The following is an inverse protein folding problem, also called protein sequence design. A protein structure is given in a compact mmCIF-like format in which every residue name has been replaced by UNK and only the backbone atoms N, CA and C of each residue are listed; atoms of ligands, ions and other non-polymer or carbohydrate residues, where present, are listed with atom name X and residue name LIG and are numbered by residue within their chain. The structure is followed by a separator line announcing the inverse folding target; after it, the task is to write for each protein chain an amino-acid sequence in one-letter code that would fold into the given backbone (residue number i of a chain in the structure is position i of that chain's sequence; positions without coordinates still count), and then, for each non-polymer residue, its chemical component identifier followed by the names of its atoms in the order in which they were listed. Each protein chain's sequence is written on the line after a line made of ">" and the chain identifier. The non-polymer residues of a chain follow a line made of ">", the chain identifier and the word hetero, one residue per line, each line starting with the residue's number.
data_IF_978182110613
#
_entry.id   IF_978182110613
#
_cell.length_a   1.000
_cell.length_b   1.000
_cell.length_c   1.000
_cell.angle_alpha   90.00
_cell.angle_beta   90.00
_cell.angle_gamma   90.00
#
_symmetry.space_group_name_H-M   'P 1'
#
loop_
_entity.id
_entity.type
_entity.pdbx_description
1 polymer ?
#
# COMPACT_ATOMS: atom_id res chain seq x y z
N UNK A 1 -22.78 16.36 5.90
CA UNK A 1 -22.05 17.61 4.88
C UNK A 1 -20.84 17.89 5.69
N UNK A 2 -21.10 18.54 7.00
CA UNK A 2 -19.95 19.04 7.56
C UNK A 2 -18.91 17.62 8.25
N UNK A 3 -18.96 16.80 8.16
CA UNK A 3 -18.29 15.65 8.76
C UNK A 3 -17.58 15.12 7.48
N UNK A 4 -18.09 15.34 5.76
CA UNK A 4 -17.13 15.40 4.83
C UNK A 4 -16.26 16.07 4.32
N UNK A 5 -16.66 17.30 4.87
CA UNK A 5 -16.01 18.22 4.36
C UNK A 5 -14.34 18.17 5.42
N UNK A 6 -14.57 17.96 6.39
CA UNK A 6 -13.59 17.46 7.59
C UNK A 6 -12.84 16.82 7.54
N UNK A 7 -13.58 15.78 7.18
CA UNK A 7 -12.64 14.68 5.88
C UNK A 7 -12.15 15.09 5.25
N UNK A 8 -12.31 15.61 4.29
CA UNK A 8 -11.68 16.21 2.64
C UNK A 8 -10.59 17.67 3.29
N UNK A 9 -11.02 17.97 4.32
CA UNK A 9 -9.77 18.67 4.76
C UNK A 9 -8.77 18.41 5.61
N UNK A 10 -9.04 17.36 6.21
CA UNK A 10 -8.17 15.98 6.76
C UNK A 10 -7.32 15.59 6.10
N UNK A 11 -7.90 14.73 4.51
CA UNK A 11 -7.40 14.51 3.87
C UNK A 11 -6.13 15.13 3.01
N UNK A 12 -6.80 16.69 2.77
CA UNK A 12 -5.94 18.05 2.23
C UNK A 12 -4.82 18.26 3.13
N UNK A 13 -4.53 18.31 4.27
CA UNK A 13 -3.77 18.57 5.27
C UNK A 13 -2.79 17.21 5.70
N UNK A 14 -3.26 15.79 5.11
CA UNK A 14 -2.64 14.77 4.94
C UNK A 14 -1.64 14.93 3.81
N UNK A 15 -2.22 15.10 2.73
CA UNK A 15 -1.37 15.37 1.22
C UNK A 15 -0.64 16.80 1.40
N UNK A 16 -0.58 17.66 2.09
CA UNK A 16 0.09 18.43 2.30
C UNK A 16 1.16 18.42 3.42
N UNK A 17 1.19 17.43 4.02
CA UNK A 17 2.32 16.95 5.22
C UNK A 17 1.96 17.59 6.49
N UNK A 18 0.87 18.00 6.40
CA UNK A 18 0.54 19.17 7.89
C UNK A 18 -0.25 17.83 8.87
N UNK A 19 0.54 16.98 9.13
CA UNK A 19 0.42 15.20 10.23
C UNK A 19 -0.48 16.17 11.63
N UNK A 20 0.14 17.13 12.23
CA UNK A 20 -0.76 17.64 13.33
C UNK A 20 -2.38 17.98 13.20
N UNK A 21 -2.52 18.45 11.59
CA UNK A 21 -3.83 18.93 11.43
C UNK A 21 -4.48 17.78 10.61
N UNK A 22 -3.94 17.18 9.89
CA UNK A 22 -4.89 15.75 9.46
C UNK A 22 -5.11 14.77 10.53
N UNK A 23 -4.11 14.86 11.81
CA UNK A 23 -4.64 14.12 13.05
C UNK A 23 -5.76 14.22 13.38
N UNK A 24 -5.75 15.95 14.11
CA UNK A 24 -7.01 16.28 14.18
C UNK A 24 -8.21 16.76 13.61
N UNK A 25 -7.91 16.80 12.42
CA UNK A 25 -9.89 16.55 11.46
C UNK A 25 -9.92 15.59 11.20
N UNK A 26 -8.44 14.04 10.94
CA UNK A 26 -9.38 12.84 10.71
C UNK A 26 -9.92 12.19 12.01
N UNK A 27 -9.53 12.60 13.07
CA UNK A 27 -9.77 11.91 14.62
C UNK A 27 -11.08 12.46 14.61
N UNK A 28 -11.74 14.00 14.80
CA UNK A 28 -12.75 14.60 14.55
C UNK A 28 -13.64 13.52 13.69
N UNK A 29 -13.82 13.31 12.23
CA UNK A 29 -14.35 12.10 11.45
C UNK A 29 -14.66 11.11 12.12
N UNK A 30 -13.51 10.34 13.03
CA UNK A 30 -14.35 9.12 13.71
C UNK A 30 -14.80 8.99 14.81
N UNK A 31 -14.51 10.18 15.46
CA UNK A 31 -15.39 10.20 16.86
C UNK A 31 -16.39 10.36 16.84
N UNK A 32 -16.78 11.56 16.21
CA UNK A 32 -18.52 12.07 15.78
C UNK A 32 -19.32 10.84 15.79
N UNK A 33 -18.49 9.46 15.38
CA UNK A 33 -19.74 8.82 14.38
C UNK A 33 -19.59 7.57 15.90
N UNK A 34 -19.30 7.45 17.17
CA UNK A 34 -19.61 6.00 17.48
C UNK A 34 -20.96 5.72 17.77
N UNK A 35 -22.15 6.65 17.65
CA UNK A 35 -23.47 6.46 18.21
C UNK A 35 -24.30 6.19 17.14
N UNK A 36 -24.05 6.02 15.85
CA UNK A 36 -24.98 5.80 14.54
C UNK A 36 -24.72 4.03 13.75
N UNK A 37 -25.82 3.17 13.70
CA UNK A 37 -26.33 2.33 13.19
C UNK A 37 -25.59 2.42 11.57
N UNK A 38 -25.99 3.54 10.91
CA UNK A 38 -25.74 3.46 9.65
C UNK A 38 -24.23 3.80 9.06
N UNK A 39 -24.10 3.26 7.53
CA UNK A 39 -22.97 3.31 6.75
C UNK A 39 -22.72 4.99 6.66
N UNK A 40 -21.78 5.45 7.42
CA UNK A 40 -21.30 6.84 6.83
C UNK A 40 -19.69 6.11 5.92
N UNK A 41 -19.76 6.74 4.56
CA UNK A 41 -19.06 6.55 3.65
C UNK A 41 -17.62 7.08 3.92
N UNK A 42 -17.89 8.30 5.09
CA UNK A 42 -16.02 9.03 5.14
C UNK A 42 -15.55 8.49 6.25
N UNK A 43 -15.64 7.13 7.63
CA UNK A 43 -15.71 6.56 8.44
C UNK A 43 -14.21 5.80 8.22
N UNK A 44 -14.73 4.92 7.39
CA UNK A 44 -13.42 3.79 7.12
C UNK A 44 -12.69 4.28 6.09
N UNK A 45 -12.64 5.21 5.21
CA UNK A 45 -11.64 5.95 4.98
C UNK A 45 -10.88 7.13 5.68
N UNK A 46 -11.27 7.82 6.35
CA UNK A 46 -10.85 8.79 7.67
C UNK A 46 -9.84 7.77 8.46
N UNK A 47 -10.40 6.32 8.70
CA UNK A 47 -9.76 5.58 9.63
C UNK A 47 -7.96 5.01 8.81
N UNK A 48 -8.68 4.72 7.43
CA UNK A 48 -7.14 4.20 6.58
C UNK A 48 -6.29 5.95 6.40
N UNK A 49 -6.97 7.20 5.96
CA UNK A 49 -6.00 7.77 6.09
C UNK A 49 -5.70 8.27 7.81
N UNK A 50 -6.22 8.20 8.44
CA UNK A 50 -5.43 8.37 9.99
C UNK A 50 -4.55 7.81 10.12
N UNK A 51 -4.44 6.45 9.86
CA UNK A 51 -3.41 5.18 10.01
C UNK A 51 -2.42 5.75 9.31
N UNK A 52 -2.28 5.81 8.21
CA UNK A 52 -1.56 6.20 7.33
C UNK A 52 -0.41 7.75 8.25
N UNK A 53 -1.34 8.52 8.57
CA UNK A 53 -0.31 10.16 9.00
C UNK A 53 0.07 9.37 10.32
N UNK A 54 -0.21 8.48 11.12
CA UNK A 54 -0.11 7.35 12.73
C UNK A 54 1.20 6.81 12.23
N UNK A 55 1.09 6.14 11.33
CA UNK A 55 2.25 5.35 10.91
C UNK A 55 3.93 6.39 10.31
N UNK A 56 3.62 7.75 9.65
CA UNK A 56 4.20 8.80 9.47
C UNK A 56 5.04 9.31 10.65
N UNK A 57 4.01 9.32 11.71
CA UNK A 57 4.17 9.94 13.25
C UNK A 57 5.24 8.93 14.53
N UNK A 58 5.08 7.74 13.19
CA UNK A 58 5.95 7.04 14.29
C UNK A 58 5.07 6.01 15.26
N UNK A 59 3.78 6.24 15.88
CA UNK A 59 2.60 6.15 16.44
C UNK A 59 1.63 4.74 16.19
N UNK A 60 2.91 3.67 16.11
CA UNK A 60 2.36 2.41 15.07
C UNK A 60 1.03 1.44 15.93
N UNK A 61 1.52 1.61 16.95
CA UNK A 61 0.33 0.57 18.35
C UNK A 61 -1.24 1.35 17.80
N UNK A 62 -1.17 2.69 18.22
CA UNK A 62 -2.84 3.52 17.19
C UNK A 62 -3.04 3.16 16.30
N UNK A 63 -2.29 3.14 15.24
CA UNK A 63 -2.60 2.95 13.48
C UNK A 63 -3.01 1.22 13.79
N UNK A 64 -2.69 0.44 14.15
CA UNK A 64 -2.58 -1.11 14.48
C UNK A 64 -4.21 -1.07 14.65
N UNK A 65 -4.41 -0.72 16.25
CA UNK A 65 -5.62 -0.22 16.94
C UNK A 65 -6.66 -0.20 15.95
N UNK A 66 -6.50 0.91 15.34
CA UNK A 66 -7.27 1.68 14.14
C UNK A 66 -7.54 0.89 13.00
N UNK A 67 -6.56 0.06 12.89
CA UNK A 67 -6.85 -0.76 11.34
C UNK A 67 -7.30 -2.72 11.65
N UNK A 68 -7.44 -2.81 12.82
CA UNK A 68 -8.26 -3.84 13.11
C UNK A 68 -9.28 -3.54 13.79
N UNK A 69 -9.94 -2.67 14.60
CA UNK A 69 -11.49 -2.27 14.35
C UNK A 69 -11.53 -1.95 13.07
N UNK A 70 -11.45 -1.50 11.77
CA UNK A 70 -11.51 -1.25 10.67
C UNK A 70 -11.77 -2.38 9.42
N UNK A 71 -10.86 -3.75 9.95
CA UNK A 71 -10.77 -4.66 9.34
C UNK A 71 -12.22 -5.80 9.96
N UNK A 72 -12.41 -5.58 10.59
CA UNK A 72 -13.43 -6.08 11.75
C UNK A 72 -14.84 -5.57 10.90
N UNK A 73 -14.72 -4.16 11.03
CA UNK A 73 -15.82 -3.90 10.37
C UNK A 73 -16.13 -4.38 8.85
N UNK A 74 -15.19 -4.36 8.25
CA UNK A 74 -15.26 -4.26 6.69
C UNK A 74 -16.36 -6.11 6.70
N UNK A 75 -15.32 -6.94 7.20
CA UNK A 75 -15.53 -8.37 7.34
C UNK A 75 -17.13 -8.44 7.74
N UNK A 76 -17.63 -7.93 8.91
CA UNK A 76 -19.03 -7.85 9.06
C UNK A 76 -19.99 -7.28 8.19
N UNK A 77 -19.20 -6.51 7.11
CA UNK A 77 -20.29 -5.47 6.55
C UNK A 77 -20.32 -5.96 4.90
N UNK A 78 -19.21 -7.05 4.65
CA UNK A 78 -18.72 -7.68 3.38
C UNK A 78 -17.78 -6.38 2.36
N UNK A 79 -17.89 -5.16 3.18
CA UNK A 79 -16.92 -4.14 2.71
C UNK A 79 -15.21 -4.67 2.15
N UNK A 80 -15.19 -4.87 0.82
CA UNK A 80 -13.90 -5.18 0.14
C UNK A 80 -13.04 -4.14 -0.22
N UNK A 81 -13.89 -2.84 -0.75
CA UNK A 81 -12.90 -2.31 -1.30
C UNK A 81 -11.79 -0.91 -0.23
N UNK A 82 -12.25 -0.74 0.50
CA UNK A 82 -11.72 -0.05 1.73
C UNK A 82 -10.94 -1.01 2.58
N UNK A 83 -11.62 -2.27 3.06
CA UNK A 83 -10.90 -3.49 3.62
C UNK A 83 -9.09 -3.74 2.86
N UNK A 84 -8.84 -3.60 1.54
CA UNK A 84 -7.72 -3.59 0.48
C UNK A 84 -7.23 -2.64 1.32
N UNK A 85 -7.62 -1.16 1.14
CA UNK A 85 -6.26 -0.59 2.23
C UNK A 85 -5.93 -0.06 3.28
N UNK A 86 -7.34 -0.57 4.55
CA UNK A 86 -6.68 -1.09 5.57
C UNK A 86 -5.71 -2.41 5.79
N UNK A 87 -6.20 -3.50 5.02
CA UNK A 87 -4.64 -4.40 4.68
C UNK A 87 -3.39 -3.69 4.56
N UNK A 88 -3.31 -3.07 3.12
CA UNK A 88 -2.02 -2.41 2.94
C UNK A 88 -1.64 -1.09 3.46
N UNK A 89 -2.04 -0.41 4.66
CA UNK A 89 -1.98 0.28 5.71
C UNK A 89 -1.55 -0.43 6.72
N UNK A 90 -1.72 -1.56 7.36
CA UNK A 90 -1.71 -2.70 8.03
C UNK A 90 -0.39 -3.12 7.59
N UNK A 91 0.32 -4.03 6.15
CA UNK A 91 1.26 -3.93 5.59
C UNK A 91 2.34 -3.10 6.03
N UNK A 92 2.64 -1.89 5.83
CA UNK A 92 3.10 -0.96 6.13
C UNK A 92 3.79 -0.53 7.33
N UNK A 93 2.65 -0.87 8.58
CA UNK A 93 2.80 -0.54 9.79
C UNK A 93 3.80 -1.97 10.64
N UNK A 94 3.31 -3.42 9.86
CA UNK A 94 3.82 -4.29 10.11
C UNK A 94 5.29 -4.10 9.61
N UNK A 95 5.37 -3.91 8.20
CA UNK A 95 6.93 -3.43 7.95
C UNK A 95 7.77 -2.73 8.41
N UNK A 96 7.11 -1.90 9.45
CA UNK A 96 7.89 -0.27 9.91
C UNK A 96 7.92 -1.04 11.51
N UNK A 97 7.47 -2.09 11.94
CA UNK A 97 7.61 -2.76 13.03
C UNK A 97 8.82 -3.74 12.95
N UNK A 98 9.08 -4.29 12.18
CA UNK A 98 10.06 -5.44 11.82
C UNK A 98 9.14 -6.56 11.27
N UNK A 99 7.98 -6.82 11.73
CA UNK A 99 7.15 -7.84 11.86
C UNK A 99 6.99 -8.66 10.17
N UNK A 100 7.90 -8.39 9.40
CA UNK A 100 7.88 -9.01 7.60
C UNK A 100 6.95 -10.19 7.65
N UNK A 101 6.65 -10.77 7.95
CA UNK A 101 5.46 -12.03 7.72
C UNK A 101 4.56 -11.69 8.01
N UNK A 102 4.00 -10.57 9.07
CA UNK A 102 3.00 -10.28 8.70
C UNK A 102 2.43 -9.32 7.39
N UNK A 103 3.76 -8.51 7.13
CA UNK A 103 3.74 -7.42 6.45
C UNK A 103 2.89 -7.75 4.79
N UNK A 104 3.89 -9.04 4.38
CA UNK A 104 3.71 -9.83 3.59
C UNK A 104 2.50 -10.10 3.55
N UNK A 105 1.80 -11.12 4.74
CA UNK A 105 0.52 -11.69 4.27
C UNK A 105 -0.21 -10.55 3.89
N UNK A 106 -0.62 -9.54 5.00
CA UNK A 106 -1.44 -8.17 5.07
C UNK A 106 -1.49 -7.64 3.13
N UNK A 107 0.26 -7.37 2.71
CA UNK A 107 0.13 -6.72 1.44
C UNK A 107 -0.47 -7.64 0.39
N UNK A 108 -0.31 -9.05 0.57
CA UNK A 108 -0.56 -10.09 -0.41
C UNK A 108 -2.10 -10.25 0.03
N UNK A 109 -3.02 -10.02 1.00
CA UNK A 109 -4.37 -9.89 1.36
C UNK A 109 -4.83 -8.49 0.46
N UNK A 110 -3.90 -7.43 0.47
CA UNK A 110 -4.76 -6.21 -0.11
C UNK A 110 -4.82 -6.13 -1.70
N UNK A 111 -3.46 -6.94 -2.08
CA UNK A 111 -2.72 -7.14 -3.50
C UNK A 111 -4.62 -8.25 -4.06
N UNK A 112 -4.70 -9.02 -3.57
CA UNK A 112 -6.06 -9.70 -4.36
C UNK A 112 -7.03 -9.13 -4.19
N UNK A 113 -7.67 -8.47 -3.09
CA UNK A 113 -8.74 -8.07 -3.30
C UNK A 113 -8.52 -6.96 -4.52
N UNK A 114 -7.54 -5.79 -4.36
CA UNK A 114 -7.66 -4.94 -5.84
C UNK A 114 -7.56 -5.51 -6.60
N UNK A 115 -6.60 -7.22 -7.21
CA UNK A 115 -6.89 -6.81 -8.21
C UNK A 115 -8.36 -7.37 -9.15
N UNK A 116 -9.34 -7.64 -7.50
CA UNK A 116 -10.80 -8.01 -8.03
C UNK A 116 -11.14 -6.71 -8.38
N UNK A 117 -11.19 -5.67 -7.87
CA UNK A 117 -11.57 -3.88 -8.32
C UNK A 117 -11.25 -3.64 -9.21
N UNK A 118 -10.00 -4.04 -10.22
CA UNK A 118 -9.13 -3.24 -11.31
C UNK A 118 -8.31 -2.06 -10.47
N UNK A 119 -8.36 -2.05 -9.28
CA UNK A 119 -7.99 -0.75 -8.85
C UNK A 119 -6.07 -0.68 -8.81
N UNK A 120 -5.69 -0.36 -10.05
CA UNK A 120 -4.53 0.04 -10.64
C UNK A 120 -3.59 0.71 -9.62
N UNK A 121 -4.36 1.65 -8.68
CA UNK A 121 -3.51 2.13 -8.00
C UNK A 121 -3.39 1.45 -6.86
N UNK A 122 -3.94 1.15 -6.17
CA UNK A 122 -3.63 0.41 -4.91
C UNK A 122 -2.84 -1.27 -5.51
N UNK A 123 -3.18 -1.69 -6.71
CA UNK A 123 -1.85 -2.75 -7.05
C UNK A 123 -0.72 -2.33 -7.00
N UNK A 124 -0.77 -1.32 -7.37
CA UNK A 124 0.96 -0.30 -7.91
C UNK A 124 1.65 -0.39 -6.63
N UNK A 125 0.51 0.35 -5.73
CA UNK A 125 1.20 0.35 -4.10
C UNK A 125 1.68 -0.57 -3.27
N UNK A 126 0.72 -1.49 -3.58
CA UNK A 126 1.14 -3.21 -2.86
C UNK A 126 2.42 -3.50 -3.40
N UNK A 127 2.72 -3.36 -4.96
CA UNK A 127 3.94 -3.98 -5.16
C UNK A 127 5.06 -3.11 -5.09
N UNK A 128 5.20 -1.96 -5.39
CA UNK A 128 6.35 -1.41 -4.70
C UNK A 128 7.04 -1.68 -2.73
N UNK A 129 5.76 -1.90 -2.10
CA UNK A 129 5.78 -2.52 -0.82
C UNK A 129 6.34 -3.98 -0.69
N UNK A 130 5.99 -5.03 -1.74
CA UNK A 130 6.02 -6.14 -1.99
C UNK A 130 7.60 -6.35 -2.20
N UNK A 131 8.02 -5.41 -3.34
CA UNK A 131 9.30 -5.30 -3.87
C UNK A 131 10.20 -4.65 -2.91
N UNK A 132 10.03 -3.65 -1.43
CA UNK A 132 10.74 -3.65 -0.58
C UNK A 132 11.25 -4.60 0.23
N UNK A 133 9.79 -5.90 0.85
CA UNK A 133 9.96 -6.66 1.75
C UNK A 133 10.60 -7.76 1.04
N UNK A 134 10.95 -8.17 -0.08
CA UNK A 134 11.49 -9.23 -0.98
C UNK A 134 13.32 -8.48 -0.78
N UNK A 135 13.36 -7.09 -0.75
CA UNK A 135 14.68 -6.87 -0.57
C UNK A 135 15.04 -7.26 0.58
N UNK A 136 14.38 -6.77 1.36
CA UNK A 136 14.69 -7.12 3.02
C UNK A 136 15.08 -8.66 3.29
N UNK A 137 14.10 -9.48 2.44
CA UNK A 137 14.06 -10.77 2.35
C UNK A 137 15.36 -11.77 1.74
N UNK A 138 16.16 -10.74 0.91
CA UNK A 138 17.60 -11.16 0.37
C UNK A 138 16.75 -11.81 -0.94
N UNK A 139 15.90 -11.17 -1.89
CA UNK A 139 15.63 -11.40 -3.36
C UNK A 139 15.90 -10.15 -4.10
N UNK A 140 16.80 -9.81 -4.22
CA UNK A 140 16.75 -8.39 -4.88
C UNK A 140 16.69 -8.92 -6.53
N UNK A 141 16.79 -10.01 -6.99
CA UNK A 141 16.71 -9.95 -8.59
C UNK A 141 14.94 -10.34 -8.84
N UNK A 142 14.45 -10.36 -7.66
CA UNK A 142 12.75 -10.36 -7.65
C UNK A 142 12.35 -9.13 -7.56
N UNK A 143 12.85 -8.18 -6.60
CA UNK A 143 12.99 -6.75 -6.19
C UNK A 143 12.69 -6.16 -7.23
N UNK A 144 13.65 -6.34 -8.22
CA UNK A 144 14.13 -5.48 -9.52
C UNK A 144 12.87 -6.09 -10.47
N UNK A 145 12.67 -6.74 -11.19
CA UNK A 145 11.34 -7.47 -11.77
C UNK A 145 10.41 -6.99 -10.95
N UNK A 146 10.04 -6.82 -9.96
CA UNK A 146 8.33 -5.88 -9.49
C UNK A 146 8.66 -4.46 -9.55
N UNK A 147 10.07 -3.73 -9.58
CA UNK A 147 10.49 -2.35 -9.83
C UNK A 147 9.80 -2.10 -10.98
N UNK A 148 10.52 -2.72 -11.95
CA UNK A 148 10.14 -3.11 -13.41
C UNK A 148 8.65 -3.14 -14.12
N UNK A 149 8.19 -3.58 -13.46
CA UNK A 149 6.96 -4.06 -13.67
C UNK A 149 5.73 -3.06 -12.87
N UNK A 150 6.14 -2.28 -11.71
CA UNK A 150 5.42 -1.45 -11.26
C UNK A 150 5.94 -0.27 -11.98
N UNK A 151 6.44 0.00 -12.38
CA UNK A 151 7.10 1.40 -13.15
C UNK A 151 6.21 1.64 -14.45
N UNK A 152 6.59 0.10 -15.39
CA UNK A 152 5.70 0.14 -16.61
C UNK A 152 4.50 0.76 -16.22
N UNK A 153 3.72 -0.11 -15.26
CA UNK A 153 2.43 0.32 -14.77
C UNK A 153 1.82 1.50 -14.51
N UNK A 154 2.74 1.87 -13.38
CA UNK A 154 2.65 3.76 -13.16
C UNK A 154 2.79 4.50 -14.50
N UNK A 155 3.10 4.23 -15.57
CA UNK A 155 3.14 5.19 -16.39
C UNK A 155 1.79 5.38 -17.93
N UNK A 156 1.13 4.09 -17.37
CA UNK A 156 -0.23 4.37 -17.83
C UNK A 156 -1.45 4.89 -17.11
N UNK A 157 -1.31 4.99 -15.71
CA UNK A 157 -2.15 5.84 -15.02
C UNK A 157 -1.85 7.33 -15.04
N UNK A 158 -0.78 7.94 -15.38
CA UNK A 158 -0.34 9.47 -15.48
C UNK A 158 1.37 9.22 -15.01
N UNK A 159 1.66 10.07 -13.91
CA UNK A 159 2.91 10.82 -13.24
C UNK A 159 3.19 9.59 -12.25
N UNK A 160 4.44 8.70 -12.52
CA UNK A 160 4.91 7.60 -11.66
C UNK A 160 4.68 8.33 -10.37
N UNK A 161 4.36 7.61 -9.43
CA UNK A 161 4.33 7.83 -7.82
C UNK A 161 3.63 9.01 -7.54
N UNK A 162 2.80 9.67 -8.58
CA UNK A 162 2.17 10.61 -8.67
C UNK A 162 3.26 12.23 -8.26
N UNK A 163 4.60 11.80 -8.60
CA UNK A 163 5.69 12.69 -8.29
C UNK A 163 5.34 13.50 -6.92
N UNK A 164 5.34 12.41 -5.93
CA UNK A 164 5.54 12.63 -4.47
C UNK A 164 6.60 11.91 -4.01
N UNK A 165 7.56 12.57 -3.42
CA UNK A 165 8.83 12.79 -3.11
C UNK A 165 8.87 11.40 -2.27
N UNK A 166 7.73 11.03 -1.46
CA UNK A 166 7.72 9.81 -0.64
C UNK A 166 8.08 8.62 -1.06
N UNK A 167 7.38 8.28 -2.28
CA UNK A 167 7.21 7.34 -3.39
C UNK A 167 8.70 6.75 -4.02
N UNK A 168 9.12 8.26 -4.16
CA UNK A 168 10.54 8.33 -5.33
C UNK A 168 11.69 8.06 -4.53
N UNK A 169 11.47 8.52 -3.33
CA UNK A 169 12.53 8.38 -2.27
C UNK A 169 12.97 7.07 -1.90
N UNK A 170 11.75 5.84 -1.70
CA UNK A 170 11.69 4.66 -0.81
C UNK A 170 11.77 3.38 -2.42
N UNK A 171 11.57 3.93 -3.68
CA UNK A 171 11.98 3.35 -5.02
C UNK A 171 13.36 3.85 -5.06
N UNK A 172 13.86 4.82 -5.26
CA UNK A 172 15.59 4.84 -5.55
C UNK A 172 16.60 4.33 -4.51
N UNK A 173 16.01 3.93 -3.44
CA UNK A 173 17.03 3.27 -2.09
C UNK A 173 16.74 1.96 -2.62
N UNK A 174 15.51 1.50 -2.80
CA UNK A 174 15.49 -0.18 -3.52
C UNK A 174 15.98 -0.55 -5.01
N UNK A 175 15.98 0.62 -5.54
CA UNK A 175 17.22 0.09 -6.78
C UNK A 175 18.76 0.35 -6.15
N UNK A 176 19.03 0.95 -5.37
CA UNK A 176 20.55 1.46 -5.40
C UNK A 176 20.76 0.21 -4.57
N UNK A 177 19.99 -0.58 -3.79
CA UNK A 177 20.51 -1.55 -2.59
C UNK A 177 20.10 -2.54 -3.71
N UNK A 178 19.07 -3.00 -4.66
CA UNK A 178 19.04 -4.03 -5.25
C UNK A 178 20.72 -4.06 -6.48
N UNK A 179 21.34 -2.97 -7.00
CA UNK A 179 22.33 -3.03 -7.81
C UNK A 179 23.68 -2.92 -6.99
N UNK A 180 23.65 -2.42 -5.65
CA UNK A 180 24.71 -3.10 -5.05
C UNK A 180 25.08 -4.49 -5.02
N UNK A 181 23.50 -5.26 -4.53
CA UNK A 181 23.77 -6.46 -3.89
C UNK A 181 24.02 -7.79 -5.48
N UNK A 182 22.95 -7.45 -6.69
CA UNK A 182 23.30 -8.11 -7.98
C UNK A 182 24.33 -7.42 -9.10
N UNK A 183 24.81 -5.97 -8.52
CA UNK A 183 25.60 -5.66 -9.68
C UNK A 183 24.51 -5.11 -10.95
N UNK A 184 25.09 -3.54 -11.79
CA UNK A 184 24.18 -3.11 -12.41
C UNK A 184 23.14 -3.63 -13.79
N UNK A 185 24.25 -4.74 -14.03
CA UNK A 185 23.74 -5.59 -15.16
C UNK A 185 22.51 -6.64 -14.97
N UNK A 186 22.91 -7.68 -13.75
CA UNK A 186 21.83 -8.57 -13.51
C UNK A 186 20.59 -7.65 -12.91
N UNK A 187 20.39 -6.46 -12.65
CA UNK A 187 19.33 -5.36 -12.14
C UNK A 187 18.76 -5.27 -13.29
N UNK A 188 19.08 -4.62 -14.24
CA UNK A 188 18.93 -4.13 -15.44
C UNK A 188 18.40 -4.79 -16.47
N UNK A 189 19.01 -6.45 -16.49
CA UNK A 189 18.01 -7.66 -17.02
C UNK A 189 16.95 -7.90 -16.37
N UNK A 190 16.65 -7.84 -14.98
CA UNK A 190 15.54 -8.39 -14.02
C UNK A 190 14.62 -7.12 -14.52
N UNK A 191 14.91 -6.41 -14.41
CA UNK A 191 13.94 -5.07 -14.24
C UNK A 191 13.59 -4.67 -15.42
N UNK A 192 14.30 -5.02 -16.71
CA UNK A 192 13.55 -5.40 -18.36
C UNK A 192 12.55 -6.37 -18.41
N UNK A 193 12.73 -7.88 -17.59
CA UNK A 193 11.45 -8.63 -17.52
C UNK A 193 10.46 -8.15 -17.27
N UNK A 194 10.46 -7.71 -15.56
CA UNK A 194 9.69 -7.18 -15.10
C UNK A 194 8.81 -6.19 -16.06
N UNK A 195 9.34 -5.08 -16.77
CA UNK A 195 8.87 -4.26 -17.23
C UNK A 195 7.80 -4.79 -18.49
N UNK A 196 7.81 -5.78 -19.25
CA UNK A 196 7.58 -6.54 -19.94
C UNK A 196 5.42 -7.37 -19.64
N UNK A 197 5.93 -7.29 -18.04
CA UNK A 197 4.43 -7.44 -17.55
C UNK A 197 2.91 -6.66 -17.93
N UNK A 198 2.06 -7.44 -18.40
CA UNK A 198 0.60 -6.80 -17.96
C UNK A 198 0.35 -6.56 -16.32
N UNK A 199 -0.63 -5.76 -16.46
CA UNK A 199 -1.17 -5.71 -14.89
C UNK A 199 -1.60 -7.42 -14.47
N UNK A 200 -2.04 -8.32 -15.49
CA UNK A 200 -2.78 -9.08 -14.69
C UNK A 200 -0.73 -10.10 -14.40
N UNK A 201 0.22 -10.09 -15.51
CA UNK A 201 1.28 -11.19 -14.74
C UNK A 201 1.82 -10.21 -13.75
N UNK A 202 2.16 -9.10 -13.48
CA UNK A 202 2.46 -8.20 -12.31
C UNK A 202 1.85 -8.62 -11.32
N UNK A 203 0.64 -8.88 -11.08
CA UNK A 203 -0.31 -9.30 -10.24
C UNK A 203 -0.53 -10.76 -9.56
N UNK A 204 -0.15 -11.57 -10.68
CA UNK A 204 0.53 -12.73 -10.50
C UNK A 204 1.53 -13.41 -9.88
N UNK A 205 3.04 -12.62 -10.48
CA UNK A 205 4.27 -12.78 -9.90
C UNK A 205 4.19 -12.08 -8.54
N UNK A 206 3.78 -11.45 -8.05
CA UNK A 206 4.14 -10.48 -7.00
C UNK A 206 3.00 -11.42 -5.60
N UNK A 207 1.79 -12.47 -6.15
CA UNK A 207 1.59 -12.87 -5.52
C UNK A 207 1.91 -14.33 -5.07
N UNK A 208 3.11 -14.62 -5.69
CA UNK A 208 3.86 -16.24 -6.06
C UNK A 208 2.70 -17.11 -6.78
N UNK A 209 1.58 -16.61 -7.33
CA UNK A 209 0.73 -17.55 -8.27
C UNK A 209 1.57 -18.27 -9.16
N UNK A 210 2.49 -17.82 -9.93
CA UNK A 210 3.33 -18.28 -10.89
C UNK A 210 3.62 -19.55 -10.86
N UNK A 211 4.00 -20.27 -9.51
CA UNK A 211 4.25 -21.71 -9.48
C UNK A 211 2.96 -22.76 -10.07
N UNK A 212 1.92 -22.18 -10.21
CA UNK A 212 0.78 -23.28 -10.36
C UNK A 212 0.78 -23.10 -12.24
N UNK A 213 1.54 -22.53 -12.86
CA UNK A 213 1.87 -22.60 -14.43
C UNK A 213 2.28 -23.51 -14.64
N UNK A 214 2.62 -24.79 -14.79
CA UNK A 214 3.39 -26.00 -15.26
C UNK A 214 4.33 -25.66 -16.02
N UNK A 215 5.60 -25.69 -15.80
CA UNK A 215 6.49 -26.49 -16.19
C UNK A 215 6.45 -28.23 -17.04
N UNK A 216 5.54 -28.20 -17.52
CA UNK A 216 5.58 -29.80 -18.50
C UNK A 216 5.31 -29.77 -20.12
#
# INVERSE_FOLDING_TARGET
>A
AVLLATKMQGTAAMLQGDAKKATALLGVAIEFHRGGRELNPGRLPAIVELSMVLLAQGEFEEAETLLVDCLQVCQERGELWLRSYAWYVSSLVHRATGRRDEALVACKEALRIKRHFHDVLGIVLCVDNLATLNLQAGEPERTATLLGAAQANWRTFGLPQFGSPFFTTEHEQCVKECKKLIGDAAYDEAYAVGTRFSLGDLVEYALDDLDDFHLD
#
